data_IF_087109147149
#
_entry.id   IF_087109147149
#
_cell.length_a   1.000
_cell.length_b   1.000
_cell.length_c   1.000
_cell.angle_alpha   90.00
_cell.angle_beta   90.00
_cell.angle_gamma   90.00
#
_symmetry.space_group_name_H-M   'P 1'
#
loop_
_entity.id
_entity.type
_entity.pdbx_description
1 polymer ?
#
# COMPACT_ATOMS: atom_id res chain seq x y z
N UNK A 1 46.42 36.03 -20.16
CA UNK A 1 45.70 34.50 -20.13
C UNK A 1 45.54 34.11 -19.00
N UNK A 2 45.96 34.45 -17.78
CA UNK A 2 46.05 33.82 -16.22
C UNK A 2 45.07 34.60 -15.97
N UNK A 3 44.08 35.79 -16.52
CA UNK A 3 42.73 36.41 -15.75
C UNK A 3 41.79 35.78 -17.02
N UNK A 4 42.15 35.38 -17.82
CA UNK A 4 41.41 34.86 -18.87
C UNK A 4 40.41 33.30 -18.24
N UNK A 5 41.66 32.49 -17.86
CA UNK A 5 41.32 30.85 -17.42
C UNK A 5 40.54 31.34 -16.42
N UNK A 6 40.45 32.59 -14.83
CA UNK A 6 40.16 32.29 -13.73
C UNK A 6 38.38 33.22 -14.28
N UNK A 7 38.01 33.29 -15.40
CA UNK A 7 36.80 34.00 -15.77
C UNK A 7 36.00 32.50 -16.07
N UNK A 8 36.83 31.91 -16.82
CA UNK A 8 36.19 30.82 -17.76
C UNK A 8 35.94 29.45 -16.60
N UNK A 9 36.92 29.65 -15.36
CA UNK A 9 36.55 28.48 -14.01
C UNK A 9 35.20 29.29 -13.42
N UNK A 10 35.24 30.31 -13.11
CA UNK A 10 34.54 30.80 -12.66
C UNK A 10 32.81 30.90 -13.57
N UNK A 11 32.65 30.93 -14.51
CA UNK A 11 31.72 30.77 -15.39
C UNK A 11 31.32 29.12 -15.56
N UNK A 12 32.16 28.23 -15.87
CA UNK A 12 31.66 27.04 -15.62
C UNK A 12 31.46 26.35 -13.82
N UNK A 13 32.08 26.94 -13.50
CA UNK A 13 31.72 26.69 -11.72
C UNK A 13 30.06 27.04 -11.59
N UNK A 14 29.62 28.72 -12.18
CA UNK A 14 28.44 29.29 -12.04
C UNK A 14 27.31 28.10 -13.31
N UNK A 15 28.00 27.85 -14.02
CA UNK A 15 27.00 26.72 -14.77
C UNK A 15 26.62 25.33 -14.39
N UNK A 16 27.83 24.88 -13.41
CA UNK A 16 27.41 23.94 -13.15
C UNK A 16 26.86 23.58 -11.16
N UNK A 17 26.84 25.10 -10.70
CA UNK A 17 25.60 25.26 -9.77
C UNK A 17 24.13 25.87 -10.63
N UNK A 18 24.25 25.98 -11.58
CA UNK A 18 22.97 26.88 -12.10
C UNK A 18 22.13 25.73 -12.52
N UNK A 19 21.76 24.35 -12.68
CA UNK A 19 20.75 23.37 -12.56
C UNK A 19 19.66 23.76 -11.61
N UNK A 20 19.76 24.23 -10.57
CA UNK A 20 18.59 24.11 -9.98
C UNK A 20 18.20 25.34 -9.64
N UNK A 21 18.45 26.53 -10.00
CA UNK A 21 17.64 27.84 -9.73
C UNK A 21 16.31 27.58 -9.89
N UNK A 22 15.26 26.68 -9.45
CA UNK A 22 14.01 26.96 -9.33
C UNK A 22 13.42 28.53 -9.04
N UNK A 23 12.43 29.30 -9.99
CA UNK A 23 11.78 30.25 -9.95
C UNK A 23 11.20 30.25 -8.18
N UNK A 24 11.77 31.56 -7.57
CA UNK A 24 10.74 31.53 -6.00
C UNK A 24 9.32 31.92 -6.42
N UNK A 25 8.62 30.03 -5.81
CA UNK A 25 7.38 29.57 -5.54
C UNK A 25 7.02 28.56 -6.46
N UNK A 26 7.81 27.71 -7.25
CA UNK A 26 7.53 26.82 -8.08
C UNK A 26 8.15 25.57 -7.48
N UNK A 27 6.93 25.01 -6.82
CA UNK A 27 7.41 23.50 -6.00
C UNK A 27 8.06 22.18 -6.92
N UNK A 28 8.75 21.42 -6.49
CA UNK A 28 9.28 20.38 -7.27
C UNK A 28 8.27 19.35 -7.96
N UNK A 29 8.70 19.05 -9.10
CA UNK A 29 8.02 17.94 -9.71
C UNK A 29 8.28 17.06 -9.58
N UNK A 30 7.44 15.96 -8.56
CA UNK A 30 8.57 14.44 -8.31
C UNK A 30 8.11 13.64 -9.44
N UNK A 31 7.28 13.46 -10.30
CA UNK A 31 6.61 12.64 -11.02
C UNK A 31 7.87 12.15 -12.12
N UNK A 32 7.84 10.55 -11.70
CA UNK A 32 9.18 9.73 -12.27
C UNK A 32 10.26 9.43 -11.43
N UNK A 33 10.37 10.07 -10.55
CA UNK A 33 11.62 10.03 -9.04
C UNK A 33 11.46 9.01 -8.32
N UNK A 34 12.32 8.79 -8.08
CA UNK A 34 12.77 7.62 -6.76
C UNK A 34 13.57 8.10 -5.93
N UNK A 35 13.09 8.21 -4.36
CA UNK A 35 13.93 8.80 -3.48
C UNK A 35 14.10 7.48 -2.75
N UNK A 36 15.28 6.62 -1.91
CA UNK A 36 15.84 5.61 -0.93
C UNK A 36 16.69 5.80 -0.46
N UNK A 37 16.60 5.11 1.03
CA UNK A 37 16.97 5.57 1.72
C UNK A 37 18.10 3.84 2.44
N UNK A 38 19.35 3.26 1.98
CA UNK A 38 19.50 2.06 1.93
C UNK A 38 20.66 1.79 2.93
N UNK A 39 20.81 0.57 3.48
CA UNK A 39 21.89 -0.67 3.88
C UNK A 39 22.13 -1.90 4.23
N UNK A 40 23.45 -2.08 4.36
CA UNK A 40 23.49 -3.41 4.12
C UNK A 40 23.82 -4.28 5.70
N UNK A 41 22.95 -5.10 5.80
CA UNK A 41 23.08 -6.09 6.98
C UNK A 41 23.61 -7.17 6.74
N UNK A 42 24.66 -7.09 6.82
CA UNK A 42 25.67 -8.78 6.68
C UNK A 42 25.18 -9.58 4.57
N UNK A 43 24.41 -10.45 5.13
CA UNK A 43 23.78 -11.03 3.78
C UNK A 43 22.49 -10.34 3.26
N UNK A 44 22.11 -8.99 3.75
CA UNK A 44 20.91 -8.73 3.32
C UNK A 44 21.03 -7.51 2.95
N UNK A 45 20.51 -6.73 2.03
CA UNK A 45 20.21 -5.03 2.05
C UNK A 45 18.85 -5.15 2.49
N UNK A 46 18.73 -4.05 3.08
CA UNK A 46 17.66 -3.17 3.61
C UNK A 46 17.42 -1.82 3.36
N UNK A 47 16.26 -1.31 2.46
CA UNK A 47 15.86 -0.21 1.72
C UNK A 47 14.61 -0.01 1.62
N UNK A 48 14.12 1.15 2.61
CA UNK A 48 13.41 1.79 2.41
C UNK A 48 13.05 3.05 1.17
N UNK A 49 12.20 2.82 0.34
CA UNK A 49 12.06 4.05 -0.87
C UNK A 49 10.40 4.32 -1.10
N UNK A 50 10.57 5.51 -2.12
CA UNK A 50 9.09 5.88 -2.55
C UNK A 50 9.73 6.27 -3.99
N UNK A 51 8.68 5.50 -4.48
CA UNK A 51 8.66 6.08 -6.23
C UNK A 51 7.24 6.77 -5.93
N UNK A 52 7.78 8.02 -7.08
CA UNK A 52 6.53 8.81 -7.30
C UNK A 52 6.45 8.84 -9.13
N UNK A 53 4.89 8.62 -9.23
CA UNK A 53 4.77 7.69 -10.93
C UNK A 53 4.49 8.94 -11.57
N UNK A 54 4.94 8.81 -12.88
CA UNK A 54 4.25 10.01 -13.65
C UNK A 54 2.54 10.10 -13.42
N UNK A 55 2.52 11.59 -13.64
CA UNK A 55 0.86 11.75 -13.61
C UNK A 55 0.09 10.91 -14.37
N UNK A 56 -0.83 10.28 -13.80
CA UNK A 56 -1.73 9.12 -14.29
C UNK A 56 -2.98 9.89 -14.48
N UNK A 57 -3.42 9.92 -15.81
CA UNK A 57 -4.77 10.25 -15.99
C UNK A 57 -5.91 10.58 -15.46
N UNK A 58 -7.06 10.90 -14.50
CA UNK A 58 -7.85 10.87 -13.97
C UNK A 58 -7.56 10.47 -12.54
N UNK A 59 -6.18 10.16 -12.21
CA UNK A 59 -5.78 9.80 -10.78
C UNK A 59 -4.82 10.91 -9.91
N UNK A 60 -4.29 11.19 -11.30
CA UNK A 60 -3.04 12.40 -10.29
C UNK A 60 -2.19 12.39 -9.97
N UNK A 61 -1.50 12.75 -8.80
CA UNK A 61 -0.10 12.28 -8.46
C UNK A 61 -0.41 11.09 -7.80
N UNK A 62 0.34 10.12 -7.99
CA UNK A 62 0.47 8.73 -7.38
C UNK A 62 1.77 8.64 -6.74
N UNK A 63 1.64 7.93 -6.05
CA UNK A 63 3.02 7.29 -4.82
C UNK A 63 2.80 5.63 -4.41
N UNK A 64 4.37 5.00 -4.62
CA UNK A 64 4.30 4.13 -3.93
C UNK A 64 5.43 3.78 -3.27
N UNK A 65 5.37 3.56 -1.49
CA UNK A 65 6.84 3.55 -0.62
C UNK A 65 6.39 2.22 0.13
N UNK A 66 7.94 1.32 0.69
CA UNK A 66 7.68 0.30 1.31
C UNK A 66 9.31 0.32 1.53
N UNK A 67 9.16 -0.61 2.38
CA UNK A 67 10.73 -1.06 2.31
C UNK A 67 10.68 -2.70 1.87
N UNK A 68 11.86 -3.28 0.91
CA UNK A 68 11.76 -4.39 0.74
C UNK A 68 11.58 -5.77 1.79
N UNK A 69 12.38 -5.76 2.86
CA UNK A 69 12.24 -6.89 3.64
C UNK A 69 10.66 -7.69 4.55
N UNK A 70 10.41 -6.13 4.48
CA UNK A 70 8.59 -6.38 5.44
C UNK A 70 7.44 -6.17 4.23
N UNK A 71 7.62 -6.47 3.60
CA UNK A 71 6.76 -6.32 2.64
C UNK A 71 5.54 -4.94 2.73
N UNK A 72 5.83 -4.30 3.74
CA UNK A 72 4.86 -3.10 4.04
C UNK A 72 4.97 -1.91 2.70
N UNK A 73 3.34 -1.77 2.77
CA UNK A 73 3.80 -1.11 1.37
C UNK A 73 3.04 0.18 1.72
N UNK A 74 2.98 1.00 1.20
CA UNK A 74 1.50 2.43 1.28
C UNK A 74 1.78 2.97 0.10
N UNK A 75 0.44 2.97 -0.68
CA UNK A 75 0.16 3.67 -1.78
C UNK A 75 -1.12 4.51 -1.89
N UNK A 76 -0.73 5.78 -2.61
CA UNK A 76 -1.71 6.67 -2.28
C UNK A 76 -1.52 8.02 -3.44
N UNK A 77 -2.13 9.13 -3.03
CA UNK A 77 -1.91 10.56 -3.51
C UNK A 77 -0.95 11.74 -3.19
N UNK A 78 -0.15 12.28 -3.21
CA UNK A 78 0.80 12.71 -2.80
C UNK A 78 0.64 14.57 -3.45
N UNK A 79 0.91 15.41 -2.62
CA UNK A 79 0.93 16.68 -2.81
C UNK A 79 1.99 17.78 -2.38
N UNK A 80 2.82 18.35 -3.01
CA UNK A 80 4.04 19.11 -2.75
C UNK A 80 3.69 20.43 -2.55
N UNK A 81 3.93 21.05 -1.12
CA UNK A 81 3.16 22.67 -0.81
C UNK A 81 4.83 23.51 -0.52
N UNK A 82 4.42 24.55 -1.05
CA UNK A 82 5.60 25.62 -0.59
C UNK A 82 5.55 26.28 0.43
N UNK A 83 5.79 25.30 1.47
CA UNK A 83 5.70 25.50 2.92
C UNK A 83 6.90 25.05 3.87
N UNK A 84 7.89 25.83 4.02
CA UNK A 84 9.01 25.33 4.79
C UNK A 84 8.58 24.30 6.16
N UNK A 85 9.79 23.16 6.25
CA UNK A 85 9.48 22.87 7.53
C UNK A 85 10.38 22.05 7.90
N UNK A 86 10.47 21.77 9.41
CA UNK A 86 11.32 21.63 9.94
C UNK A 86 11.23 19.60 10.04
N UNK A 87 12.66 19.17 10.50
CA UNK A 87 12.85 18.05 10.19
C UNK A 87 14.24 17.63 11.44
N UNK A 88 13.62 16.12 12.23
CA UNK A 88 14.98 15.78 12.87
C UNK A 88 15.31 14.22 12.36
N UNK A 89 16.25 13.98 11.86
CA UNK A 89 16.76 12.90 10.76
C UNK A 89 17.99 12.11 10.91
N UNK A 90 18.58 11.36 10.97
CA UNK A 90 19.69 10.79 10.90
C UNK A 90 19.97 10.49 9.03
N UNK A 91 21.00 11.49 8.67
CA UNK A 91 21.60 11.75 7.29
C UNK A 91 22.23 10.59 6.35
N UNK A 92 22.36 9.59 7.05
CA UNK A 92 23.26 8.39 6.88
C UNK A 92 22.98 7.23 7.69
N UNK A 93 23.61 6.23 7.41
CA UNK A 93 23.80 4.93 8.32
C UNK A 93 24.81 5.64 9.57
N UNK A 94 26.17 5.98 8.93
CA UNK A 94 26.60 5.82 10.04
C UNK A 94 26.49 7.39 11.19
N UNK A 95 25.39 8.09 11.08
CA UNK A 95 24.97 9.25 11.69
C UNK A 95 23.76 8.21 12.41
N UNK A 96 22.90 7.52 11.76
CA UNK A 96 21.69 6.97 12.63
C UNK A 96 22.27 5.54 13.79
N UNK A 97 23.97 5.02 13.37
CA UNK A 97 24.51 4.25 14.12
C UNK A 97 25.28 4.96 15.63
N UNK A 98 25.52 6.32 15.13
CA UNK A 98 25.88 6.95 16.19
C UNK A 98 25.10 8.08 17.14
N UNK A 99 23.67 7.54 16.85
CA UNK A 99 22.65 8.27 17.44
C UNK A 99 22.90 9.98 16.85
N UNK A 100 23.35 9.97 16.11
CA UNK A 100 23.60 11.86 15.31
C UNK A 100 22.24 12.00 14.75
N UNK A 101 21.32 12.98 14.81
CA UNK A 101 20.48 13.36 14.08
C UNK A 101 21.21 14.93 13.98
N UNK A 102 20.22 15.15 12.98
CA UNK A 102 20.51 16.71 12.25
C UNK A 102 19.06 17.63 12.41
N UNK A 103 19.04 18.36 12.57
CA UNK A 103 17.88 19.16 13.01
C UNK A 103 18.53 20.79 12.30
N UNK A 104 16.78 20.55 10.96
CA UNK A 104 17.01 21.54 9.80
C UNK A 104 15.60 21.91 9.30
N UNK A 105 15.26 22.80 9.01
CA UNK A 105 14.15 23.00 8.03
C UNK A 105 14.24 23.13 6.48
N UNK A 106 13.84 22.54 5.54
CA UNK A 106 13.65 22.28 4.28
C UNK A 106 12.46 23.37 3.83
N UNK A 107 12.78 23.56 2.73
CA UNK A 107 11.30 24.54 1.55
C UNK A 107 10.44 24.25 1.58
N UNK A 108 10.16 22.64 1.13
CA UNK A 108 9.32 22.17 1.19
C UNK A 108 8.47 21.23 1.78
N UNK A 109 7.62 21.04 1.72
CA UNK A 109 6.82 19.64 2.00
C UNK A 109 6.06 18.97 1.64
N UNK A 110 6.24 17.64 1.47
CA UNK A 110 5.47 16.45 0.54
C UNK A 110 4.42 16.26 1.80
N UNK A 111 2.93 15.93 1.16
CA UNK A 111 2.16 15.16 2.12
C UNK A 111 1.66 14.49 1.13
N UNK A 112 1.11 13.14 2.03
CA UNK A 112 0.86 11.59 1.33
C UNK A 112 -0.41 11.57 2.09
N UNK A 113 -1.19 11.20 1.09
CA UNK A 113 -2.50 11.06 1.32
C UNK A 113 -3.30 9.29 0.80
N UNK A 114 -3.89 8.53 1.66
CA UNK A 114 -4.33 6.83 1.23
C UNK A 114 -5.11 7.55 -0.28
N UNK A 115 -5.85 6.62 -0.93
CA UNK A 115 -6.83 6.77 -1.93
C UNK A 115 -8.56 7.24 -1.72
N UNK A 116 -8.34 7.65 -0.65
CA UNK A 116 -9.75 8.05 0.02
C UNK A 116 -9.47 9.34 0.77
N UNK A 117 -8.54 9.71 0.57
CA UNK A 117 -7.74 11.68 0.58
C UNK A 117 -7.56 11.86 1.90
N UNK A 118 -7.22 10.79 2.92
CA UNK A 118 -6.55 11.07 4.54
C UNK A 118 -5.20 11.25 4.61
N UNK A 119 -4.66 12.03 4.99
CA UNK A 119 -3.84 12.32 5.25
C UNK A 119 -3.10 10.92 6.03
N UNK A 120 -1.91 10.45 5.55
CA UNK A 120 -1.09 9.67 6.04
C UNK A 120 0.01 9.97 6.63
N UNK A 121 0.46 11.10 6.04
CA UNK A 121 1.93 11.40 6.81
C UNK A 121 2.16 12.95 5.82
N UNK A 122 3.16 13.79 6.36
CA UNK A 122 4.33 14.79 5.90
C UNK A 122 5.51 14.88 5.88
N UNK A 123 6.00 15.26 4.96
CA UNK A 123 7.59 15.46 5.23
C UNK A 123 8.25 16.62 4.80
N UNK A 124 9.15 16.78 5.41
CA UNK A 124 10.08 17.96 4.81
C UNK A 124 11.07 17.54 3.80
N UNK A 125 11.11 18.15 2.46
CA UNK A 125 11.98 17.65 1.54
C UNK A 125 12.47 19.33 0.83
N UNK A 126 13.46 18.53 -0.02
CA UNK A 126 14.03 19.54 -0.40
C UNK A 126 14.56 19.20 -2.39
N UNK A 127 15.12 19.77 -3.02
CA UNK A 127 15.45 18.91 -4.52
C UNK A 127 16.25 17.65 -4.28
N UNK A 128 17.06 17.15 -3.41
CA UNK A 128 17.83 15.90 -3.35
C UNK A 128 16.89 15.07 -2.26
N UNK A 129 16.65 15.27 -1.00
CA UNK A 129 16.28 14.17 0.22
C UNK A 129 14.50 15.01 0.42
N UNK A 130 13.63 13.65 0.66
CA UNK A 130 13.07 13.51 1.40
C UNK A 130 13.32 13.20 3.17
N UNK A 131 12.91 14.40 3.89
CA UNK A 131 13.43 13.83 5.42
C UNK A 131 12.31 12.91 6.14
N UNK A 132 12.23 11.59 6.19
CA UNK A 132 10.87 11.35 6.95
C UNK A 132 11.57 11.14 8.25
N UNK A 133 10.51 12.05 9.23
CA UNK A 133 11.33 12.10 10.62
C UNK A 133 9.87 10.96 11.67
N UNK A 134 9.21 10.37 10.70
CA UNK A 134 8.03 9.78 11.20
C UNK A 134 7.87 8.27 10.62
N UNK A 135 7.40 7.16 11.19
CA UNK A 135 7.44 5.95 11.15
C UNK A 135 6.49 5.28 9.86
N UNK A 136 5.51 6.29 9.93
CA UNK A 136 4.65 6.23 8.57
C UNK A 136 4.56 5.45 7.32
N UNK A 137 5.63 6.19 6.54
CA UNK A 137 5.72 5.64 5.17
C UNK A 137 7.27 4.60 5.39
N UNK A 138 7.96 4.81 6.47
CA UNK A 138 9.22 3.32 6.16
C UNK A 138 8.75 2.40 6.40
N UNK A 139 7.11 2.18 7.45
CA UNK A 139 6.73 0.88 7.76
C UNK A 139 7.69 0.14 9.10
N UNK A 140 8.39 0.62 9.57
CA UNK A 140 9.33 0.65 10.71
C UNK A 140 9.33 2.06 11.77
N UNK A 141 8.87 1.27 12.64
CA UNK A 141 8.52 2.44 13.96
C UNK A 141 10.00 3.09 14.59
N UNK A 142 10.25 4.59 14.19
CA UNK A 142 11.20 5.28 14.60
C UNK A 142 12.76 5.21 14.02
N UNK A 143 13.34 4.79 12.54
CA UNK A 143 14.26 5.25 11.74
C UNK A 143 13.40 6.73 10.93
N UNK A 144 14.11 7.75 11.78
CA UNK A 144 14.55 9.03 11.37
C UNK A 144 15.51 8.95 10.28
N UNK A 145 15.60 9.06 9.35
CA UNK A 145 16.37 9.19 7.67
C UNK A 145 15.96 9.97 6.56
N UNK A 146 16.94 10.43 5.91
CA UNK A 146 16.96 11.24 4.95
C UNK A 146 16.97 10.10 3.24
N UNK A 147 15.64 10.18 2.88
CA UNK A 147 15.67 9.28 1.62
C UNK A 147 16.01 10.19 0.75
N UNK A 148 17.35 9.79 -0.17
CA UNK A 148 18.04 10.13 -1.51
C UNK A 148 17.32 10.52 -2.72
N UNK A 149 17.44 11.29 -3.46
CA UNK A 149 17.03 11.32 -4.61
C UNK A 149 17.95 10.00 -5.43
N UNK A 150 16.97 8.90 -6.15
CA UNK A 150 17.99 8.00 -7.13
C UNK A 150 18.25 8.63 -8.26
N UNK A 151 19.40 9.33 -8.84
CA UNK A 151 19.42 9.82 -10.23
C UNK A 151 19.60 8.65 -11.07
N UNK A 152 19.87 7.53 -10.93
CA UNK A 152 20.34 6.32 -11.91
C UNK A 152 19.33 5.11 -11.67
N UNK A 153 17.64 5.27 -11.43
CA UNK A 153 17.33 4.05 -10.78
C UNK A 153 17.30 2.63 -11.56
N UNK A 154 17.64 2.84 -12.28
CA UNK A 154 18.10 1.59 -13.71
C UNK A 154 19.23 1.05 -13.49
N UNK A 155 20.21 1.43 -13.16
CA UNK A 155 21.59 1.04 -12.41
C UNK A 155 21.64 0.71 -11.16
N UNK A 156 20.53 1.92 -10.11
CA UNK A 156 20.67 1.52 -9.39
C UNK A 156 20.85 0.16 -8.21
N UNK A 157 21.20 -0.17 -7.31
CA UNK A 157 21.11 -1.28 -6.16
C UNK A 157 19.92 -1.97 -6.10
N UNK A 158 19.07 -0.80 -5.90
CA UNK A 158 17.58 -0.90 -5.80
C UNK A 158 16.69 -1.07 -6.65
N UNK A 159 17.40 -1.31 -7.97
CA UNK A 159 16.77 -1.46 -9.24
C UNK A 159 14.97 -2.71 -9.17
N UNK A 160 15.92 -3.87 -8.69
CA UNK A 160 15.14 -4.67 -8.30
C UNK A 160 13.67 -4.72 -7.58
N UNK A 161 14.28 -3.96 -6.49
CA UNK A 161 12.73 -3.69 -5.70
C UNK A 161 12.17 -2.40 -6.55
N UNK A 162 12.44 -1.32 -7.44
CA UNK A 162 11.77 -0.53 -8.18
C UNK A 162 10.98 -1.18 -9.40
N UNK A 163 11.63 -2.11 -9.96
CA UNK A 163 11.02 -3.34 -11.10
C UNK A 163 9.74 -3.99 -10.44
N UNK A 164 9.18 -4.26 -9.15
CA UNK A 164 8.34 -4.74 -8.23
C UNK A 164 7.68 -3.89 -8.61
N UNK A 165 6.76 -4.12 -9.71
CA UNK A 165 5.74 -3.50 -9.50
C UNK A 165 4.46 -3.50 -8.38
N UNK A 166 3.97 -2.54 -8.33
CA UNK A 166 2.89 -2.80 -6.85
C UNK A 166 2.02 -3.50 -7.17
N UNK A 167 1.50 -4.52 -6.46
CA UNK A 167 0.11 -5.30 -6.53
C UNK A 167 -1.28 -4.34 -6.06
N UNK A 168 -1.20 -3.38 -5.73
CA UNK A 168 -2.22 -2.61 -5.07
C UNK A 168 -3.29 -2.84 -6.35
N UNK A 169 -4.15 -2.82 -6.76
CA UNK A 169 -5.10 -2.90 -6.81
C UNK A 169 -6.05 -1.60 -6.96
N UNK A 170 -6.21 -0.48 -7.49
CA UNK A 170 -6.83 0.78 -7.44
C UNK A 170 -8.99 0.70 -7.37
N UNK A 171 -8.55 0.00 -8.27
CA UNK A 171 -10.09 -0.70 -8.81
C UNK A 171 -10.20 -1.69 -9.39
N UNK A 172 -11.03 -2.99 -8.74
CA UNK A 172 -11.60 -4.06 -8.96
C UNK A 172 -12.61 -4.62 -9.62
N UNK A 173 -12.98 -4.68 -10.52
CA UNK A 173 -14.79 -4.81 -10.93
C UNK A 173 -15.00 -6.27 -11.73
N UNK A 174 -15.76 -7.08 -11.42
CA UNK A 174 -16.81 -8.61 -11.50
C UNK A 174 -17.96 -7.97 -12.70
N UNK A 175 -17.88 -8.98 -12.98
CA UNK A 175 -19.28 -9.22 -13.70
C UNK A 175 -20.28 -10.14 -12.71
N UNK A 176 -21.06 -9.83 -12.05
CA UNK A 176 -21.57 -10.41 -11.46
C UNK A 176 -22.84 -11.23 -11.65
N UNK A 177 -22.45 -11.38 -13.19
CA UNK A 177 -23.19 -13.33 -13.59
C UNK A 177 -22.35 -13.85 -13.60
N UNK A 178 -20.98 -13.40 -13.95
CA UNK A 178 -19.81 -14.61 -14.21
C UNK A 178 -18.63 -13.75 -13.12
N UNK A 179 -18.95 -14.53 -12.00
CA UNK A 179 -17.29 -14.37 -10.57
C UNK A 179 -15.98 -14.17 -11.68
N UNK A 180 -15.62 -14.79 -12.81
CA UNK A 180 -14.24 -15.35 -13.38
C UNK A 180 -14.17 -14.26 -13.95
N UNK A 181 -15.26 -13.34 -14.86
CA UNK A 181 -14.70 -12.25 -15.61
C UNK A 181 -14.48 -11.06 -14.68
N UNK A 182 -13.46 -10.50 -14.58
CA UNK A 182 -12.32 -9.21 -14.02
C UNK A 182 -12.10 -8.59 -14.54
N UNK A 183 -12.09 -7.31 -14.35
CA UNK A 183 -11.65 -6.22 -15.29
C UNK A 183 -10.45 -5.71 -13.51
N UNK A 184 -9.14 -5.74 -13.37
CA UNK A 184 -8.33 -5.20 -12.16
C UNK A 184 -7.26 -3.69 -12.90
N UNK A 185 -7.68 -2.81 -12.54
CA UNK A 185 -6.62 -1.48 -12.44
C UNK A 185 -5.52 -1.26 -11.61
N UNK A 186 -4.63 -1.39 -11.58
CA UNK A 186 -3.67 -0.94 -10.76
C UNK A 186 -2.81 0.32 -10.90
N UNK A 187 -2.32 0.22 -9.90
CA UNK A 187 -2.00 1.88 -9.03
C UNK A 187 -0.46 3.09 -10.13
N UNK A 188 0.17 1.52 -10.70
CA UNK A 188 1.24 1.90 -12.12
C UNK A 188 0.29 1.84 -13.13
N UNK A 189 -0.98 2.43 -13.40
CA UNK A 189 -1.28 2.85 -14.74
C UNK A 189 -1.89 1.95 -15.83
N UNK A 190 -1.29 0.18 -15.49
CA UNK A 190 -1.66 -0.91 -16.12
C UNK A 190 -2.90 -1.42 -15.52
N UNK A 191 -3.15 -2.38 -16.05
CA UNK A 191 -5.06 -2.82 -16.48
C UNK A 191 -4.92 -4.26 -16.54
N UNK A 192 -5.37 -5.32 -15.75
CA UNK A 192 -5.48 -7.01 -16.51
C UNK A 192 -6.87 -7.36 -16.32
N UNK A 193 -7.29 -7.79 -17.93
CA UNK A 193 -8.87 -7.45 -18.18
C UNK A 193 -9.08 -9.30 -18.29
N UNK A 194 -9.74 -9.65 -17.65
CA UNK A 194 -10.71 -11.00 -18.16
C UNK A 194 -12.08 -11.29 -18.25
N UNK A 195 -12.54 -10.00 -18.60
CA UNK A 195 -14.09 -9.96 -18.77
C UNK A 195 -14.42 -10.95 -20.42
N UNK A 196 -14.14 -10.81 -21.47
CA UNK A 196 -13.57 -11.51 -22.45
C UNK A 196 -12.62 -12.32 -22.72
N UNK A 197 -11.05 -12.29 -22.75
CA UNK A 197 -10.06 -12.27 -22.67
C UNK A 197 -8.94 -12.27 -21.56
N UNK A 198 -8.11 -13.05 -21.52
CA UNK A 198 -6.88 -12.18 -20.57
C UNK A 198 -6.05 -11.11 -21.34
N UNK A 199 -6.57 -9.58 -21.52
CA UNK A 199 -5.59 -8.15 -21.79
C UNK A 199 -4.97 -7.50 -20.64
N UNK A 200 -4.07 -7.59 -21.19
CA UNK A 200 -3.19 -6.46 -20.34
C UNK A 200 -2.86 -5.32 -21.29
N UNK A 201 -2.75 -4.59 -20.49
CA UNK A 201 -2.33 -2.86 -21.25
C UNK A 201 -2.51 -2.05 -20.12
N UNK A 202 -2.38 -0.42 -20.37
CA UNK A 202 -2.41 0.90 -19.92
C UNK A 202 -3.67 1.50 -19.66
N UNK A 203 -4.22 1.92 -18.85
CA UNK A 203 -5.64 2.72 -18.97
C UNK A 203 -5.30 4.48 -18.71
N UNK A 204 -6.61 4.75 -18.98
CA UNK A 204 -6.30 6.48 -18.75
C UNK A 204 -7.83 6.29 -18.32
N UNK A 205 -7.77 7.37 -17.36
CA UNK A 205 -9.37 7.77 -16.40
C UNK A 205 -9.33 9.48 -16.85
N UNK A 206 -10.51 9.59 -17.17
CA UNK A 206 -10.72 11.29 -17.49
C UNK A 206 -11.03 11.60 -15.84
N UNK A 207 -11.35 13.19 -15.67
CA UNK A 207 -10.40 14.12 -14.38
C UNK A 207 -11.71 13.74 -13.60
N UNK A 208 -12.78 13.32 -14.01
CA UNK A 208 -14.17 12.94 -13.24
C UNK A 208 -13.79 11.52 -12.58
N UNK A 209 -13.66 10.49 -13.12
CA UNK A 209 -13.14 9.29 -12.77
C UNK A 209 -14.11 8.55 -13.31
N UNK A 210 -15.29 9.04 -14.38
CA UNK A 210 -16.25 8.46 -15.15
C UNK A 210 -16.07 7.58 -16.25
N UNK A 211 -14.87 7.57 -16.85
CA UNK A 211 -14.57 7.34 -18.02
C UNK A 211 -12.86 6.54 -17.74
N UNK A 212 -12.92 5.26 -18.50
CA UNK A 212 -12.15 4.64 -18.17
C UNK A 212 -11.54 3.98 -19.81
N UNK A 213 -10.64 4.63 -20.08
CA UNK A 213 -9.83 3.92 -21.58
C UNK A 213 -9.15 2.86 -21.43
N UNK A 214 -8.87 1.48 -21.84
CA UNK A 214 -7.96 0.54 -21.75
C UNK A 214 -7.22 -0.04 -23.21
N UNK A 215 -5.85 0.46 -23.05
CA UNK A 215 -5.21 0.19 -24.12
C UNK A 215 -4.47 -1.01 -24.28
N UNK A 216 -4.27 -2.18 -25.28
CA UNK A 216 -3.95 -3.16 -24.86
C UNK A 216 -2.05 -2.92 -25.70
N UNK A 217 -1.42 -3.83 -24.34
CA UNK A 217 -0.02 -3.50 -25.02
C UNK A 217 0.15 -4.70 -26.02
N UNK A 218 -0.51 -5.29 -26.80
CA UNK A 218 -0.63 -5.93 -27.58
C UNK A 218 -1.56 -5.42 -29.19
N UNK A 219 -0.98 -5.10 -30.23
CA UNK A 219 -1.64 -4.76 -31.69
C UNK A 219 -2.78 -5.66 -31.61
N UNK A 220 -2.67 -6.91 -31.44
CA UNK A 220 -4.36 -7.58 -31.62
C UNK A 220 -4.83 -8.17 -30.75
N UNK A 221 -4.53 -7.37 -29.53
CA UNK A 221 -6.06 -7.47 -28.61
C UNK A 221 -7.00 -6.17 -28.52
N UNK A 222 -8.03 -6.28 -28.44
CA UNK A 222 -9.22 -5.12 -28.23
C UNK A 222 -8.87 -4.33 -26.92
N UNK A 223 -9.26 -2.98 -27.81
CA UNK A 223 -9.42 -2.22 -26.66
C UNK A 223 -10.52 -1.89 -25.68
N UNK A 224 -11.12 -1.17 -24.41
CA UNK A 224 -12.53 -1.12 -24.09
C UNK A 224 -12.30 0.26 -23.82
N UNK A 225 -13.45 0.49 -23.16
CA UNK A 225 -14.07 2.05 -22.19
C UNK A 225 -15.34 0.82 -21.67
N UNK A 226 -14.77 1.79 -20.03
CA UNK A 226 -15.56 1.29 -18.74
C UNK A 226 -16.04 2.73 -18.76
N UNK A 227 -17.19 2.75 -17.82
CA UNK A 227 -18.15 4.32 -17.83
C UNK A 227 -19.02 3.94 -16.63
N UNK A 228 -18.67 4.84 -15.76
CA UNK A 228 -19.07 4.54 -14.02
C UNK A 228 -20.57 5.11 -14.53
N UNK A 229 -21.54 4.42 -14.02
CA UNK A 229 -22.82 4.85 -13.95
C UNK A 229 -23.10 6.02 -12.14
N UNK A 230 -24.49 6.85 -12.41
CA UNK A 230 -25.09 7.59 -11.25
C UNK A 230 -24.95 6.44 -10.34
N UNK A 231 -25.60 5.24 -10.12
CA UNK A 231 -25.61 4.12 -8.98
C UNK A 231 -24.61 3.46 -8.68
N UNK A 232 -23.39 3.75 -9.34
CA UNK A 232 -22.23 3.22 -8.93
C UNK A 232 -21.85 2.10 -9.78
N UNK A 233 -22.75 1.37 -10.71
CA UNK A 233 -21.93 0.47 -11.10
C UNK A 233 -21.06 0.85 -12.39
N UNK A 234 -20.91 -0.07 -13.34
CA UNK A 234 -20.19 0.40 -14.79
C UNK A 234 -20.17 -0.74 -15.72
N UNK A 235 -20.05 0.16 -17.01
CA UNK A 235 -20.89 -0.81 -18.35
C UNK A 235 -19.28 -0.44 -18.62
N UNK A 236 -18.63 -2.18 -19.27
CA UNK A 236 -17.83 -2.05 -19.79
C UNK A 236 -18.15 -3.05 -21.62
N UNK A 237 -17.60 -1.62 -22.26
CA UNK A 237 -17.74 -1.58 -23.88
C UNK A 237 -16.25 -2.12 -24.60
N UNK A 238 -16.38 -3.20 -25.42
CA UNK A 238 -14.88 -3.55 -25.90
C UNK A 238 -15.42 -2.96 -27.17
N UNK A 239 -14.12 -2.59 -28.00
CA UNK A 239 -13.87 -2.05 -29.54
C UNK A 239 -15.26 -2.82 -30.42
N UNK A 240 -15.46 -4.45 -30.54
CA UNK A 240 -16.03 -4.69 -31.37
C UNK A 240 -17.78 -4.66 -31.10
N UNK A 241 -17.74 -3.75 -29.87
CA UNK A 241 -19.00 -3.62 -29.22
C UNK A 241 -19.45 -4.65 -28.37
N UNK A 242 -19.06 -5.56 -27.95
CA UNK A 242 -19.78 -6.21 -26.68
C UNK A 242 -19.86 -5.29 -25.50
N UNK A 243 -20.47 -5.21 -24.61
CA UNK A 243 -21.40 -4.66 -23.70
C UNK A 243 -21.71 -5.41 -22.38
N UNK A 244 -20.72 -5.19 -20.91
CA UNK A 244 -21.08 -6.14 -19.85
C UNK A 244 -21.44 -5.08 -18.61
N UNK A 245 -22.04 -5.49 -18.05
CA UNK A 245 -21.85 -4.64 -16.61
C UNK A 245 -21.08 -5.11 -15.48
N UNK A 246 -20.76 -4.11 -15.02
CA UNK A 246 -19.83 -4.45 -13.66
C UNK A 246 -20.21 -3.88 -12.53
N UNK A 247 -19.59 -4.62 -11.49
CA UNK A 247 -19.60 -3.94 -9.87
C UNK A 247 -18.67 -3.69 -9.37
N UNK A 248 -18.36 -2.88 -8.65
CA UNK A 248 -16.83 -2.62 -7.84
C UNK A 248 -16.46 -3.87 -6.75
N UNK A 249 -15.47 -4.43 -6.97
CA UNK A 249 -15.25 -5.38 -5.70
C UNK A 249 -14.69 -4.65 -4.69
N UNK A 250 -15.04 -4.07 -3.66
CA UNK A 250 -13.76 -3.65 -2.63
C UNK A 250 -12.91 -4.54 -1.90
N UNK A 251 -11.46 -4.49 -2.19
CA UNK A 251 -11.06 -5.35 -1.15
C UNK A 251 -11.00 -5.82 0.08
N UNK A 252 -11.24 -6.71 0.84
CA UNK A 252 -11.99 -7.35 2.34
C UNK A 252 -10.50 -7.38 2.39
N UNK A 253 -10.87 -6.40 3.72
CA UNK A 253 -9.40 -5.94 4.25
C UNK A 253 -9.69 -6.72 5.50
N UNK A 254 -8.64 -7.38 6.41
CA UNK A 254 -8.67 -7.44 8.11
C UNK A 254 -8.88 -6.35 8.48
N UNK A 255 -10.17 -6.11 9.35
CA UNK A 255 -10.44 -4.55 10.04
C UNK A 255 -9.75 -4.91 11.46
N UNK A 256 -9.39 -6.53 11.81
CA UNK A 256 -9.78 -6.69 13.16
C UNK A 256 -9.46 -8.32 13.44
N UNK A 257 -7.97 -8.22 13.97
CA UNK A 257 -7.81 -9.69 14.53
C UNK A 257 -8.26 -10.45 15.82
N UNK A 258 -7.82 -11.38 16.72
CA UNK A 258 -8.15 -12.46 17.38
C UNK A 258 -7.76 -13.73 17.65
N UNK A 259 -6.55 -13.69 18.09
CA UNK A 259 -5.19 -14.98 18.23
C UNK A 259 -5.59 -15.72 19.53
N UNK A 260 -5.39 -16.76 19.23
CA UNK A 260 -5.06 -17.88 20.38
C UNK A 260 -4.22 -19.25 19.92
N UNK A 261 -4.17 -19.81 20.06
CA UNK A 261 -3.50 -21.52 19.85
C UNK A 261 -4.57 -22.87 20.23
N UNK A 262 -4.49 -23.42 18.81
CA UNK A 262 -5.06 -25.03 19.20
C UNK A 262 -4.63 -26.38 19.30
N UNK A 263 -4.32 -27.07 19.69
CA UNK A 263 -3.56 -28.39 19.71
C UNK A 263 -3.73 -28.92 18.05
N UNK A 264 -3.02 -29.24 17.73
CA UNK A 264 -2.75 -29.97 16.14
C UNK A 264 -3.45 -31.62 16.33
N UNK A 265 -4.47 -32.21 15.55
CA UNK A 265 -4.90 -33.16 15.75
C UNK A 265 -3.79 -34.07 15.55
N UNK A 266 -3.78 -35.12 16.76
CA UNK A 266 -2.64 -36.10 16.26
C UNK A 266 -0.94 -35.78 15.90
N UNK A 267 -0.70 -34.63 16.86
CA UNK A 267 0.55 -34.06 16.51
C UNK A 267 0.23 -33.98 18.24
N UNK A 268 0.83 -34.79 19.50
CA UNK A 268 0.53 -34.37 20.73
C UNK A 268 2.30 -33.33 21.12
N UNK A 269 1.25 -32.26 21.86
CA UNK A 269 2.35 -31.03 22.60
C UNK A 269 2.55 -30.09 21.10
N UNK A 270 2.17 -30.02 19.77
CA UNK A 270 2.18 -29.12 19.05
C UNK A 270 1.10 -28.69 18.82
N UNK A 271 0.77 -27.13 18.75
CA UNK A 271 -0.23 -25.93 18.31
C UNK A 271 -0.10 -25.38 17.35
N UNK A 272 -1.57 -24.88 16.60
CA UNK A 272 -0.99 -23.94 15.14
C UNK A 272 -1.53 -23.07 16.10
N UNK A 273 -1.51 -21.54 15.63
CA UNK A 273 -1.94 -20.33 15.65
C UNK A 273 -3.46 -20.90 15.26
N UNK A 274 -4.51 -20.32 16.09
CA UNK A 274 -5.77 -20.15 16.25
C UNK A 274 -6.26 -18.67 16.17
N UNK A 275 -6.79 -18.07 14.45
CA UNK A 275 -6.79 -17.00 14.15
C UNK A 275 -8.48 -16.81 13.46
N UNK A 276 -9.13 -15.50 14.06
CA UNK A 276 -10.20 -14.98 14.51
C UNK A 276 -9.71 -13.47 13.16
N UNK A 277 -9.90 -13.77 11.68
CA UNK A 277 -10.10 -12.47 11.41
C UNK A 277 -11.66 -11.82 11.10
N UNK A 278 -11.74 -10.33 11.36
CA UNK A 278 -13.16 -9.76 11.04
C UNK A 278 -12.44 -8.59 10.16
N UNK A 279 -13.43 -8.91 9.30
CA UNK A 279 -13.11 -8.12 7.63
C UNK A 279 -13.81 -7.05 7.54
N UNK A 280 -13.55 -6.10 6.98
CA UNK A 280 -14.48 -4.91 6.62
C UNK A 280 -15.52 -4.62 6.10
N UNK A 281 -16.26 -5.92 5.31
CA UNK A 281 -17.06 -6.24 4.72
C UNK A 281 -18.12 -6.72 5.83
N UNK A 282 -17.61 -6.76 6.57
CA UNK A 282 -18.27 -7.49 8.33
C UNK A 282 -18.36 -8.94 8.26
N UNK A 283 -17.70 -9.52 7.72
CA UNK A 283 -17.67 -11.12 7.39
C UNK A 283 -16.84 -11.62 8.59
N UNK A 284 -16.35 -12.74 8.97
CA UNK A 284 -15.38 -13.27 9.60
C UNK A 284 -15.00 -14.50 9.21
N UNK A 285 -13.73 -14.88 9.29
CA UNK A 285 -13.48 -16.14 9.40
C UNK A 285 -12.43 -16.77 10.71
N UNK A 286 -12.50 -17.96 11.01
CA UNK A 286 -11.66 -18.52 11.73
C UNK A 286 -11.44 -19.36 11.35
N UNK A 287 -9.56 -19.59 11.73
CA UNK A 287 -8.55 -20.92 11.31
C UNK A 287 -7.64 -21.49 12.09
N UNK A 288 -7.35 -22.77 11.49
CA UNK A 288 -5.98 -22.74 12.28
C UNK A 288 -5.00 -22.93 11.05
N UNK A 289 -3.74 -21.58 11.75
CA UNK A 289 -2.69 -21.86 10.39
C UNK A 289 -1.78 -22.78 10.99
N UNK A 290 -1.39 -24.02 10.43
CA UNK A 290 -0.05 -24.52 10.84
C UNK A 290 0.82 -24.44 9.97
N UNK A 291 1.94 -23.95 10.03
CA UNK A 291 3.60 -23.90 9.00
C UNK A 291 2.66 -23.43 7.83
N UNK A 292 2.20 -22.27 7.83
CA UNK A 292 1.67 -21.63 6.67
C UNK A 292 0.22 -22.51 5.94
N UNK A 293 -0.04 -23.56 6.30
CA UNK A 293 -1.13 -24.52 6.16
C UNK A 293 -2.76 -23.65 6.99
N UNK A 294 -3.47 -23.13 6.43
CA UNK A 294 -4.50 -22.46 6.49
C UNK A 294 -5.89 -23.47 6.62
N UNK A 295 -6.48 -23.67 7.81
CA UNK A 295 -7.61 -24.98 7.78
C UNK A 295 -8.27 -24.39 8.01
N UNK A 296 -10.39 -24.08 7.32
CA UNK A 296 -11.61 -23.16 8.27
C UNK A 296 -11.64 -24.32 9.40
N UNK A 297 -11.69 -23.22 10.53
CA UNK A 297 -12.81 -23.70 11.48
C UNK A 297 -14.34 -23.56 11.30
N UNK A 298 -14.49 -21.79 11.12
CA UNK A 298 -15.41 -21.27 11.53
C UNK A 298 -15.57 -20.36 10.60
N UNK A 299 -16.98 -19.44 10.23
CA UNK A 299 -16.98 -18.69 9.70
C UNK A 299 -18.46 -18.03 9.45
N UNK A 300 -18.73 -16.44 9.49
CA UNK A 300 -20.13 -16.05 9.78
C UNK A 300 -19.91 -14.61 9.50
N UNK A 301 -20.75 -13.52 10.23
CA UNK A 301 -20.76 -12.47 10.38
C UNK A 301 -20.36 -11.48 11.42
N UNK A 302 -20.14 -10.12 11.55
CA UNK A 302 -19.92 -9.46 13.06
C UNK A 302 -20.89 -8.38 13.03
N UNK A 303 -21.06 -7.77 13.64
CA UNK A 303 -21.66 -6.31 14.43
C UNK A 303 -20.98 -6.06 15.66
N UNK A 304 -20.93 -4.77 15.59
CA UNK A 304 -20.57 -3.68 16.74
C UNK A 304 -21.43 -3.09 17.58
N UNK A 305 -21.45 -3.80 18.86
CA UNK A 305 -22.22 -2.82 19.76
C UNK A 305 -21.63 -1.64 20.59
N UNK A 306 -21.71 -0.62 19.87
CA UNK A 306 -21.45 0.43 20.22
C UNK A 306 -22.23 1.04 21.57
N UNK A 307 -22.76 1.04 22.54
CA UNK A 307 -22.83 0.77 24.01
C UNK A 307 -21.81 0.11 24.37
N UNK A 308 -21.46 -1.09 23.94
CA UNK A 308 -20.77 -1.69 24.91
C UNK A 308 -19.02 -2.04 23.86
N UNK A 309 -18.85 -1.46 23.29
CA UNK A 309 -17.70 -1.41 22.00
C UNK A 309 -17.40 -2.95 21.77
N UNK A 310 -18.48 -3.89 22.33
CA UNK A 310 -17.70 -5.40 21.94
C UNK A 310 -18.30 -5.93 20.40
N UNK A 311 -17.54 -7.02 20.26
CA UNK A 311 -18.00 -7.49 18.74
C UNK A 311 -19.35 -8.88 19.01
N UNK A 312 -20.26 -8.34 18.26
CA UNK A 312 -21.48 -9.41 18.31
C UNK A 312 -20.91 -10.01 17.32
N UNK A 313 -20.47 -11.69 17.55
CA UNK A 313 -19.89 -12.43 16.07
C UNK A 313 -21.33 -13.93 15.93
N UNK A 314 -21.42 -13.59 14.84
CA UNK A 314 -23.06 -14.34 13.88
C UNK A 314 -21.99 -16.04 13.38
N UNK A 315 -21.36 -17.05 14.58
CA UNK A 315 -20.60 -17.62 14.04
C UNK A 315 -21.81 -18.99 12.91
N UNK A 316 -21.25 -19.81 11.98
CA UNK A 316 -22.27 -20.60 11.55
C UNK A 316 -22.46 -21.93 12.18
N UNK A 317 -21.17 -22.48 12.87
CA UNK A 317 -20.81 -23.40 13.45
C UNK A 317 -21.34 -23.49 15.37
N UNK A 318 -20.35 -21.93 15.63
CA UNK A 318 -20.89 -22.07 17.04
C UNK A 318 -21.69 -21.07 17.71
N UNK A 319 -22.67 -20.46 16.37
CA UNK A 319 -23.27 -19.69 16.75
C UNK A 319 -23.04 -17.89 17.04
N UNK A 320 -24.05 -17.45 17.80
CA UNK A 320 -24.03 -16.12 18.31
C UNK A 320 -22.62 -16.31 19.51
N UNK A 321 -21.87 -15.44 19.11
CA UNK A 321 -20.81 -15.08 20.33
C UNK A 321 -20.34 -13.36 21.05
N UNK A 322 -20.26 -13.22 22.01
CA UNK A 322 -19.98 -11.80 22.14
C UNK A 322 -18.34 -11.60 23.12
N UNK A 323 -17.54 -11.02 22.31
CA UNK A 323 -16.07 -10.40 23.25
C UNK A 323 -16.66 -9.82 24.54
N UNK A 324 -15.92 -10.20 25.23
CA UNK A 324 -15.46 -10.00 26.41
C UNK A 324 -14.57 -8.73 26.81
N UNK A 325 -14.83 -8.16 27.81
CA UNK A 325 -13.63 -6.94 27.77
C UNK A 325 -13.67 -5.87 26.99
N UNK A 326 -12.14 -4.78 27.24
CA UNK A 326 -12.11 -3.70 26.18
C UNK A 326 -10.67 -3.36 25.93
N UNK A 327 -10.63 -2.71 24.52
CA UNK A 327 -9.53 -2.60 23.47
C UNK A 327 -8.63 -3.74 23.85
N UNK A 328 -7.58 -3.96 24.16
CA UNK A 328 -6.44 -4.67 24.27
C UNK A 328 -6.37 -5.67 25.47
N UNK A 329 -7.36 -5.61 25.99
CA UNK A 329 -7.81 -6.42 26.89
C UNK A 329 -9.14 -7.40 26.73
N UNK A 330 -9.53 -7.21 25.25
CA UNK A 330 -10.82 -8.07 24.93
C UNK A 330 -10.61 -9.61 24.23
N UNK A 331 -11.05 -10.28 24.75
CA UNK A 331 -11.07 -12.01 24.32
C UNK A 331 -12.85 -12.02 24.37
N UNK A 332 -12.41 -13.45 22.58
CA UNK A 332 -13.43 -14.30 22.66
C UNK A 332 -13.34 -15.01 23.17
N UNK A 333 -14.30 -16.03 23.52
CA UNK A 333 -14.53 -17.41 24.10
C UNK A 333 -15.42 -18.67 23.09
N UNK A 334 -14.25 -18.81 22.35
CA UNK A 334 -15.34 -19.76 21.27
C UNK A 334 -14.68 -20.92 22.02
N UNK A 335 -15.96 -21.43 21.32
CA UNK A 335 -17.03 -23.45 22.11
C UNK A 335 -17.58 -24.04 20.59
N UNK A 336 -17.38 -24.63 20.58
CA UNK A 336 -18.07 -25.28 19.59
C UNK A 336 -17.95 -27.50 19.84
N UNK A 337 -18.41 -27.93 19.90
CA UNK A 337 -18.67 -29.42 20.14
C UNK A 337 -17.89 -30.48 19.00
N UNK A 338 -18.18 -30.03 17.65
CA UNK A 338 -17.55 -31.08 17.02
C UNK A 338 -17.25 -30.05 15.82
N UNK A 339 -16.14 -30.10 14.95
CA UNK A 339 -15.08 -29.49 13.79
C UNK A 339 -14.14 -30.37 13.40
N UNK A 340 -14.56 -31.23 12.43
CA UNK A 340 -13.56 -32.00 11.50
C UNK A 340 -12.18 -30.87 11.15
N UNK A 341 -11.31 -31.56 11.15
CA UNK A 341 -10.50 -32.84 12.07
C UNK A 341 -10.39 -32.20 13.62
N UNK A 342 -10.53 -31.38 14.15
CA UNK A 342 -10.38 -30.87 15.47
C UNK A 342 -11.05 -31.23 16.44
N UNK A 343 -12.60 -32.44 16.13
CA UNK A 343 -13.17 -32.21 17.34
C UNK A 343 -14.03 -31.15 18.12
N UNK A 344 -14.00 -31.28 19.47
CA UNK A 344 -14.42 -30.36 20.42
C UNK A 344 -13.44 -29.34 20.41
N UNK A 345 -13.62 -28.11 19.98
CA UNK A 345 -13.12 -26.47 20.76
C UNK A 345 -13.37 -25.69 22.00
N UNK A 346 -12.68 -25.69 22.73
CA UNK A 346 -13.04 -24.63 23.72
C UNK A 346 -11.46 -23.51 23.48
N UNK A 347 -11.53 -22.81 23.08
CA UNK A 347 -10.42 -21.24 23.18
C UNK A 347 -10.74 -20.07 23.50
N UNK A 348 -9.65 -19.38 24.21
CA UNK A 348 -9.78 -18.38 23.95
C UNK A 348 -8.61 -17.28 23.21
N UNK A 349 -9.67 -16.60 22.54
CA UNK A 349 -8.79 -15.67 21.20
C UNK A 349 -8.61 -14.20 22.26
N UNK A 350 -7.56 -13.53 21.88
CA UNK A 350 -7.03 -12.43 22.71
C UNK A 350 -7.27 -11.55 21.53
N UNK A 351 -7.66 -10.47 21.32
CA UNK A 351 -6.96 -9.22 20.69
C UNK A 351 -5.69 -8.74 20.11
N UNK A 352 -5.72 -8.80 19.22
CA UNK A 352 -4.34 -8.24 18.95
C UNK A 352 -3.97 -6.94 18.21
N UNK A 353 -3.28 -6.25 19.38
CA UNK A 353 -2.88 -4.90 19.42
C UNK A 353 -1.52 -4.65 18.29
N UNK A 354 -1.99 -3.74 17.21
CA UNK A 354 -0.59 -3.49 16.07
C UNK A 354 0.13 -2.91 16.77
#
# INVERSE_FOLDING_TARGET
>A
MKKAIALLICLILSLSMGAFAQAEGEVPNLAGTYYSYGYDVGTMFMNYYIHFYDEIPGLGKVFHAGMCMDQITFDGTYEVLAEERAYIVAMDRAASEAGTMTEATAPYTVVFYDFDGKEIDRCAMDAEHIYNDMAAISGVGGDHCALNLDTDPENSKFAAQYASEPAVELLSLINPEDDTATLKLKVNGKYEDLIVFFVEGTYAMNADQTEITLTPDSESDEGAKVTRKEDGTYTYVSDSGEEVALVEVKPVEVAYALEGQIPVPGMEGTNADFICNLYSDNTVRLYADFMGNQMDVDKGTYEIDMTTYSFIIHFENAGDLTTEGYAADMVLNYKVDNVEPFGAIEQTLAFVTE
#
